data_IF_979304640826
#
_entry.id   IF_979304640826
#
_cell.length_a   1.000
_cell.length_b   1.000
_cell.length_c   1.000
_cell.angle_alpha   90.00
_cell.angle_beta   90.00
_cell.angle_gamma   90.00
#
_symmetry.space_group_name_H-M   'P 1'
#
loop_
_entity.id
_entity.type
_entity.pdbx_description
1 polymer ?
#
# COMPACT_ATOMS: atom_id res chain seq x y z
N UNK A 1 9.00 20.94 -9.30
CA UNK A 1 8.83 19.51 -8.54
C UNK A 1 8.89 18.15 -9.97
N UNK A 2 10.19 17.57 -10.02
CA UNK A 2 10.17 16.61 -10.84
C UNK A 2 9.69 15.42 -9.33
N UNK A 3 8.70 14.49 -9.50
CA UNK A 3 9.25 13.29 -8.34
C UNK A 3 9.36 11.85 -9.44
N UNK A 4 9.67 11.05 -8.46
CA UNK A 4 9.55 9.79 -9.10
C UNK A 4 10.06 8.54 -7.86
N UNK A 5 9.09 8.07 -8.35
CA UNK A 5 9.04 6.57 -7.27
C UNK A 5 10.93 5.95 -7.39
N UNK A 6 11.65 5.81 -6.42
CA UNK A 6 13.16 5.58 -6.04
C UNK A 6 13.38 4.12 -6.03
N UNK A 7 12.62 3.70 -4.97
CA UNK A 7 12.62 2.24 -4.96
C UNK A 7 11.53 1.56 -4.10
N UNK A 8 11.18 0.43 -3.91
CA UNK A 8 10.62 -0.34 -2.72
C UNK A 8 10.79 -1.58 -2.62
N UNK A 9 10.22 -1.89 -1.30
CA UNK A 9 10.49 -3.23 -0.84
C UNK A 9 8.69 -3.60 0.38
N UNK A 10 9.30 -4.74 0.41
CA UNK A 10 8.60 -5.94 1.04
C UNK A 10 8.89 -5.88 2.28
N UNK A 11 8.18 -5.42 3.27
CA UNK A 11 9.01 -5.21 4.69
C UNK A 11 8.54 -6.86 5.64
N UNK A 12 7.14 -7.11 5.26
CA UNK A 12 6.66 -8.16 6.19
C UNK A 12 6.11 -8.82 5.15
N UNK A 13 5.83 -10.17 5.14
CA UNK A 13 5.41 -10.99 4.19
C UNK A 13 4.53 -12.51 5.80
N UNK A 14 3.65 -12.49 5.92
CA UNK A 14 2.63 -13.59 6.49
C UNK A 14 1.78 -14.44 5.68
N UNK A 15 1.93 -15.54 5.18
CA UNK A 15 1.28 -16.52 4.19
C UNK A 15 1.22 -17.54 4.79
N UNK A 16 0.37 -18.06 5.13
CA UNK A 16 -0.10 -19.48 6.02
C UNK A 16 -1.53 -19.70 4.79
N UNK A 17 -1.27 -21.16 4.83
CA UNK A 17 -2.78 -21.79 3.66
C UNK A 17 -3.04 -22.57 4.99
N UNK A 18 -4.10 -22.59 5.26
CA UNK A 18 -5.36 -22.74 5.49
C UNK A 18 -5.45 -24.25 5.82
N UNK A 19 -5.27 -25.31 6.67
CA UNK A 19 -5.33 -26.90 7.20
C UNK A 19 -6.52 -27.32 6.95
N UNK A 20 -7.49 -26.93 7.36
CA UNK A 20 -9.29 -27.42 7.43
C UNK A 20 -9.89 -26.87 6.02
N UNK A 21 -10.80 -27.58 5.91
CA UNK A 21 -11.90 -26.80 4.75
C UNK A 21 -11.80 -25.34 4.25
N UNK A 22 -11.72 -25.29 3.29
CA UNK A 22 -11.65 -23.91 2.42
C UNK A 22 -12.66 -22.70 2.88
N UNK A 23 -12.55 -21.65 3.43
CA UNK A 23 -13.03 -20.63 3.67
C UNK A 23 -14.47 -20.14 2.76
N UNK A 24 -15.29 -19.80 3.33
CA UNK A 24 -16.67 -19.43 2.41
C UNK A 24 -16.41 -18.08 1.72
N UNK A 25 -15.79 -17.22 2.21
CA UNK A 25 -16.18 -16.05 1.80
C UNK A 25 -14.70 -15.60 1.88
N UNK A 26 -14.45 -14.46 0.91
CA UNK A 26 -12.75 -13.55 1.10
C UNK A 26 -13.18 -12.52 1.55
N UNK A 27 -12.01 -11.37 2.12
CA UNK A 27 -11.86 -10.28 2.09
C UNK A 27 -10.83 -9.85 2.12
N UNK A 28 -10.29 -8.73 2.07
CA UNK A 28 -9.58 -7.81 1.71
C UNK A 28 -9.64 -6.20 2.57
N UNK A 29 -8.79 -6.06 3.00
CA UNK A 29 -8.08 -4.69 3.64
C UNK A 29 -7.23 -4.15 3.77
N UNK A 30 -7.28 -2.69 3.41
CA UNK A 30 -6.16 -1.83 2.81
C UNK A 30 -6.09 -0.63 3.72
N UNK A 31 -4.71 -0.70 4.27
CA UNK A 31 -4.01 0.67 5.10
C UNK A 31 -3.11 1.14 4.57
N UNK A 32 -2.93 2.48 4.07
CA UNK A 32 -2.40 3.39 3.48
C UNK A 32 -1.79 4.42 4.41
N UNK A 33 -0.36 4.79 4.66
CA UNK A 33 -0.06 6.18 4.90
C UNK A 33 1.04 6.37 4.27
N UNK A 34 1.56 8.13 4.36
CA UNK A 34 3.23 8.52 3.80
C UNK A 34 3.78 9.34 5.18
N UNK A 35 5.15 9.05 5.20
CA UNK A 35 5.82 9.47 5.98
C UNK A 35 7.16 10.13 5.30
N UNK A 36 7.84 10.91 6.34
CA UNK A 36 9.02 12.02 6.19
C UNK A 36 9.75 11.64 6.53
N UNK A 37 11.16 10.80 6.61
CA UNK A 37 12.10 10.47 6.95
C UNK A 37 13.17 12.15 7.61
N UNK A 38 13.30 11.98 8.96
CA UNK A 38 14.37 13.44 9.11
C UNK A 38 15.00 13.66 8.57
N UNK A 39 16.48 12.46 8.01
CA UNK A 39 17.36 12.68 7.61
C UNK A 39 17.54 12.92 5.67
N UNK A 40 16.36 12.95 5.24
CA UNK A 40 16.52 12.85 4.01
C UNK A 40 15.69 14.10 3.69
N UNK A 41 15.84 15.22 3.19
CA UNK A 41 15.10 16.41 3.17
C UNK A 41 14.27 16.53 1.81
N UNK A 42 14.71 15.35 0.94
CA UNK A 42 14.26 15.33 -0.59
C UNK A 42 13.35 13.90 -0.69
N UNK A 43 13.12 13.31 0.21
CA UNK A 43 12.79 11.59 0.06
C UNK A 43 11.91 12.01 1.50
N UNK A 44 10.22 11.27 0.36
CA UNK A 44 9.32 10.18 1.37
C UNK A 44 9.10 9.33 1.38
N UNK A 45 8.04 8.46 2.11
CA UNK A 45 7.81 6.86 1.80
C UNK A 45 6.17 6.76 1.79
N UNK A 46 5.86 6.25 1.12
CA UNK A 46 4.46 5.67 1.14
C UNK A 46 4.69 4.11 1.74
N UNK A 47 3.71 3.72 2.53
CA UNK A 47 3.43 2.56 3.40
C UNK A 47 2.18 1.95 3.21
N UNK A 48 1.93 0.71 2.89
CA UNK A 48 0.62 -0.16 2.53
C UNK A 48 1.00 -1.22 3.35
N UNK A 49 -0.09 -1.37 4.20
CA UNK A 49 -0.46 -2.64 4.96
C UNK A 49 -2.09 -3.32 4.36
N UNK A 50 -1.54 -5.02 3.83
CA UNK A 50 -2.90 -5.24 3.13
C UNK A 50 -3.11 -6.86 4.04
N UNK A 51 -4.41 -6.80 4.36
CA UNK A 51 -4.87 -8.19 4.99
C UNK A 51 -5.71 -9.13 3.81
N UNK A 52 -5.68 -9.95 3.67
CA UNK A 52 -6.29 -10.62 2.51
C UNK A 52 -6.70 -12.10 3.17
N UNK A 53 -7.74 -12.00 3.24
CA UNK A 53 -8.29 -13.55 3.94
C UNK A 53 -8.94 -14.42 2.15
N UNK A 54 -8.05 -15.14 1.71
CA UNK A 54 -8.61 -16.03 0.45
C UNK A 54 -9.26 -17.37 0.78
N UNK A 55 -9.81 -18.16 0.10
CA UNK A 55 -10.70 -19.47 0.36
C UNK A 55 -9.90 -20.77 0.81
N UNK A 56 -8.28 -20.65 0.32
CA UNK A 56 -7.64 -20.80 0.86
C UNK A 56 -6.17 -20.72 1.53
N UNK A 57 -5.98 -19.61 2.24
CA UNK A 57 -4.98 -18.82 2.60
C UNK A 57 -5.28 -17.52 3.79
N UNK A 58 -4.72 -17.14 4.41
CA UNK A 58 -4.42 -15.75 4.79
C UNK A 58 -3.07 -15.08 4.41
N UNK A 59 -2.89 -13.83 4.07
CA UNK A 59 -1.54 -13.22 3.59
C UNK A 59 -2.16 -11.83 4.17
N UNK A 60 -0.58 -11.65 4.66
CA UNK A 60 -0.42 -10.36 5.20
C UNK A 60 0.74 -9.96 4.88
N UNK A 61 0.37 -8.52 3.81
CA UNK A 61 1.91 -8.05 3.28
C UNK A 61 1.84 -6.22 3.70
N UNK A 62 3.13 -5.82 4.41
CA UNK A 62 3.32 -4.58 4.77
C UNK A 62 4.68 -4.30 3.43
N UNK A 63 4.60 -3.53 2.86
CA UNK A 63 5.26 -2.84 1.89
C UNK A 63 5.77 -1.29 2.11
N UNK A 64 6.79 -1.51 1.26
CA UNK A 64 7.43 0.80 1.67
C UNK A 64 7.62 0.94 0.56
N UNK A 65 7.56 2.14 -0.51
CA UNK A 65 7.45 2.70 -1.48
C UNK A 65 7.82 4.58 -0.70
N UNK A 66 9.41 4.59 -1.50
CA UNK A 66 10.61 5.67 -1.57
C UNK A 66 10.23 6.53 -2.45
N UNK A 67 9.99 7.73 -2.66
CA UNK A 67 10.10 8.97 -3.63
C UNK A 67 10.71 9.50 -3.28
N UNK A 68 11.35 10.21 -4.48
CA UNK A 68 12.88 11.29 -4.21
C UNK A 68 12.08 12.34 -5.37
N UNK A 69 12.26 13.37 -4.60
CA UNK A 69 12.04 14.88 -5.42
C UNK A 69 13.35 15.53 -5.93
N UNK A 70 13.86 16.73 -6.86
CA UNK A 70 15.10 17.60 -7.40
C UNK A 70 15.17 18.47 -6.25
N UNK A 71 13.87 18.76 -5.89
CA UNK A 71 14.01 20.04 -4.65
C UNK A 71 13.83 18.84 -2.70
N UNK A 72 14.37 19.99 -2.16
CA UNK A 72 13.64 19.61 -0.92
C UNK A 72 11.89 20.06 -0.32
N UNK A 73 11.86 18.79 0.33
CA UNK A 73 10.38 18.43 0.69
C UNK A 73 10.02 20.03 1.39
N UNK A 74 8.91 20.72 0.82
CA UNK A 74 8.24 21.98 2.11
C UNK A 74 7.14 21.32 2.48
N UNK A 75 6.98 22.27 3.84
CA UNK A 75 5.48 22.21 4.74
C UNK A 75 4.40 21.87 3.57
N UNK A 76 3.86 22.93 2.51
CA UNK A 76 2.85 22.88 1.27
C UNK A 76 2.82 21.40 0.77
N UNK A 77 4.30 20.49 0.21
CA UNK A 77 3.78 19.63 0.08
C UNK A 77 3.78 18.31 0.67
N UNK A 78 3.96 18.55 1.90
CA UNK A 78 3.59 17.39 3.17
C UNK A 78 2.56 17.70 3.19
N UNK A 79 1.57 18.52 3.35
CA UNK A 79 0.33 19.02 3.45
C UNK A 79 -0.47 18.82 1.63
N UNK A 80 -0.17 18.62 0.70
CA UNK A 80 -0.60 18.38 -0.52
C UNK A 80 -1.04 17.27 -0.70
N UNK A 81 -2.17 17.59 -2.00
CA UNK A 81 -2.81 15.64 -2.26
C UNK A 81 -1.72 15.03 -2.91
N UNK A 82 -0.75 15.27 -3.01
CA UNK A 82 0.95 14.37 -3.49
C UNK A 82 0.82 12.68 -2.87
N UNK A 83 1.36 13.02 -1.47
CA UNK A 83 1.40 11.93 -1.00
C UNK A 83 0.78 11.56 -0.06
N UNK A 84 -0.53 11.98 -0.38
CA UNK A 84 -2.14 11.26 -0.03
C UNK A 84 -2.78 10.51 -0.99
N UNK A 85 -2.75 11.08 -2.01
CA UNK A 85 -3.75 10.35 -3.42
C UNK A 85 -2.52 9.87 -4.11
N UNK A 86 -1.72 10.57 -4.53
CA UNK A 86 -0.69 10.10 -6.27
C UNK A 86 0.04 9.42 -6.06
N UNK A 87 0.93 9.65 -4.46
CA UNK A 87 1.62 8.43 -4.09
C UNK A 87 1.53 7.67 -4.49
N UNK A 88 0.17 7.21 -3.73
CA UNK A 88 -0.53 5.70 -3.38
C UNK A 88 -0.50 5.07 -4.52
N UNK A 89 -1.67 5.88 -5.20
CA UNK A 89 -2.27 5.40 -6.82
C UNK A 89 -0.79 5.03 -7.78
N UNK A 90 0.71 5.66 -7.38
CA UNK A 90 1.18 5.40 -8.32
C UNK A 90 2.49 4.13 -7.83
N UNK A 91 2.78 3.66 -6.71
CA UNK A 91 3.00 2.88 -5.81
C UNK A 91 2.47 1.62 -5.73
N UNK A 92 0.76 1.39 -5.76
CA UNK A 92 -0.39 0.47 -5.41
C UNK A 92 -0.28 -0.43 -6.77
N UNK A 93 -0.23 -0.32 -8.25
CA UNK A 93 0.20 -1.70 -9.25
C UNK A 93 2.06 -2.02 -9.08
N UNK A 94 2.67 -1.41 -8.02
CA UNK A 94 4.06 -2.63 -7.99
C UNK A 94 3.31 -3.75 -6.84
N UNK A 95 2.51 -3.19 -5.58
CA UNK A 95 2.12 -3.66 -4.91
C UNK A 95 1.51 -5.15 -5.72
N UNK A 96 -0.22 -4.69 -6.04
CA UNK A 96 -0.60 -5.11 -6.68
C UNK A 96 -0.17 -6.67 -7.32
N UNK A 97 1.01 -6.07 -8.14
CA UNK A 97 1.68 -7.35 -9.07
C UNK A 97 2.92 -7.78 -8.35
N UNK A 98 2.83 -7.33 -7.05
CA UNK A 98 3.51 -8.41 -6.16
C UNK A 98 2.85 -9.25 -5.26
N UNK A 99 1.68 -9.07 -4.82
CA UNK A 99 0.40 -10.05 -4.24
C UNK A 99 0.23 -11.15 -5.28
N UNK A 100 -0.56 -10.55 -6.83
CA UNK A 100 -0.49 -11.52 -7.73
C UNK A 100 0.16 -12.41 -8.21
N UNK A 101 1.70 -12.27 -8.33
CA UNK A 101 2.70 -12.90 -8.60
C UNK A 101 3.35 -13.87 -7.12
N UNK A 102 2.93 -13.72 -5.77
CA UNK A 102 3.03 -14.22 -4.54
C UNK A 102 2.70 -15.26 -4.89
N UNK A 103 0.71 -15.22 -4.60
CA UNK A 103 0.14 -15.94 -4.93
C UNK A 103 -0.05 -17.07 -6.01
N UNK A 104 0.64 -16.64 -7.26
CA UNK A 104 -0.26 -17.69 -8.33
C UNK A 104 1.57 -18.38 -7.95
N UNK A 105 2.84 -17.81 -7.82
CA UNK A 105 4.28 -18.23 -7.30
C UNK A 105 4.02 -19.27 -5.96
N UNK A 106 3.29 -19.57 -4.91
CA UNK A 106 2.83 -20.24 -4.08
C UNK A 106 1.63 -21.93 -4.55
N UNK A 107 1.66 -21.70 -6.47
CA UNK A 107 0.59 -22.53 -6.11
C UNK A 107 -0.44 -22.39 -6.18
N UNK A 108 -1.36 -21.14 -5.78
CA UNK A 108 -2.71 -20.64 -5.79
C UNK A 108 -2.92 -19.70 -6.95
N UNK A 109 -4.33 -19.63 -7.16
CA UNK A 109 -4.69 -18.19 -8.27
C UNK A 109 -4.16 -17.09 -7.78
N UNK A 110 -3.71 -16.26 -9.12
CA UNK A 110 -3.75 -14.70 -8.62
C UNK A 110 -4.41 -14.04 -7.92
N UNK A 111 -3.99 -13.87 -6.85
CA UNK A 111 -5.66 -12.93 -6.32
C UNK A 111 -4.52 -11.34 -7.08
N UNK A 112 -6.23 -11.05 -7.55
CA UNK A 112 -5.98 -9.61 -8.46
C UNK A 112 -6.82 -8.49 -7.49
N UNK A 113 -6.04 -7.66 -6.81
CA UNK A 113 -6.53 -6.67 -6.28
C UNK A 113 -7.36 -5.76 -6.82
N UNK A 114 -8.53 -4.89 -6.00
CA UNK A 114 -9.64 -4.35 -6.99
C UNK A 114 -8.87 -2.83 -7.50
N UNK A 115 -9.74 -2.40 -7.92
CA UNK A 115 -8.97 -0.75 -8.20
C UNK A 115 -9.66 -0.24 -7.04
N UNK A 116 -8.80 0.75 -6.75
CA UNK A 116 -8.51 1.79 -5.26
C UNK A 116 -8.54 3.15 -5.87
N UNK A 117 -9.94 3.76 -5.88
CA UNK A 117 -9.78 5.06 -5.85
C UNK A 117 -9.53 6.18 -4.85
N UNK A 118 -7.96 6.50 -4.76
CA UNK A 118 -7.52 6.90 -3.71
C UNK A 118 -7.88 8.28 -3.21
N UNK A 119 -8.27 9.16 -4.37
CA UNK A 119 -9.02 10.36 -3.65
C UNK A 119 -10.24 10.02 -2.66
N UNK A 120 -11.47 9.15 -2.73
CA UNK A 120 -12.12 8.97 -1.78
C UNK A 120 -11.15 7.91 -0.64
N UNK A 121 -10.55 6.82 -0.70
CA UNK A 121 -9.76 6.96 0.17
C UNK A 121 -9.36 7.61 1.36
N UNK A 122 -8.73 8.70 0.47
CA UNK A 122 -7.99 9.94 1.47
C UNK A 122 -9.32 10.63 1.82
N UNK A 123 -10.24 10.84 1.85
CA UNK A 123 -11.51 11.65 2.33
C UNK A 123 -12.29 10.91 3.42
N UNK A 124 -12.46 9.66 3.14
CA UNK A 124 -12.78 8.72 4.15
C UNK A 124 -12.16 8.50 5.56
N UNK A 125 -10.55 8.58 5.38
CA UNK A 125 -9.16 8.68 6.22
C UNK A 125 -9.55 9.63 6.93
N UNK A 126 -9.74 10.87 6.51
CA UNK A 126 -10.03 12.15 7.13
C UNK A 126 -11.02 12.34 8.18
N UNK A 127 -12.14 11.85 7.76
CA UNK A 127 -13.31 12.20 8.77
C UNK A 127 -13.57 10.74 9.49
N UNK A 128 -12.59 10.10 9.82
CA UNK A 128 -12.12 9.13 10.87
C UNK A 128 -11.35 9.82 11.86
N UNK A 129 -10.41 10.74 11.28
CA UNK A 129 -9.51 10.95 12.28
C UNK A 129 -10.21 12.64 12.97
N UNK A 130 -11.30 12.95 12.73
CA UNK A 130 -11.80 14.25 12.90
C UNK A 130 -12.28 13.89 14.18
N UNK A 131 -12.09 14.61 15.09
CA UNK A 131 -12.80 14.49 16.57
C UNK A 131 -14.74 14.47 16.35
N UNK A 132 -15.40 13.98 16.72
CA UNK A 132 -16.63 13.72 17.15
C UNK A 132 -16.95 14.53 18.39
#
# INVERSE_FOLDING_TARGET
MKIQLDNWKIINVNFESLKEKPRKENSFDLSTGHFFPKELDKSFGVGFEVDIKDKFFDLIVEAIFMFKLDEDITEDFKLSDFPKINAPAIAFPFLRAYISNLTLQSGYDPVILPSINFVQFAKEKQEEDSPK
#
